data_IF_675091078724
#
_entry.id   IF_675091078724
#
_cell.length_a   1.000
_cell.length_b   1.000
_cell.length_c   1.000
_cell.angle_alpha   90.00
_cell.angle_beta   90.00
_cell.angle_gamma   90.00
#
_symmetry.space_group_name_H-M   'P 1'
#
loop_
_entity.id
_entity.type
_entity.pdbx_description
1 polymer ?
#
# COMPACT_ATOMS: atom_id res chain seq x y z
N UNK A 1 -22.64 -15.53 -0.38
CA UNK A 1 -21.16 -15.17 0.82
C UNK A 1 -20.78 -14.39 -0.49
N UNK A 2 -19.83 -13.22 -0.35
CA UNK A 2 -18.87 -12.45 -0.63
C UNK A 2 -18.01 -12.83 -1.70
N UNK A 3 -17.88 -13.08 -3.06
CA UNK A 3 -16.93 -13.46 -3.51
C UNK A 3 -15.77 -12.34 -4.28
N UNK A 4 -16.19 -11.26 -3.56
CA UNK A 4 -15.13 -9.36 -3.71
C UNK A 4 -14.42 -9.96 -2.02
N UNK A 5 -12.98 -9.40 -2.92
CA UNK A 5 -12.18 -8.30 -2.12
C UNK A 5 -12.25 -7.41 -1.22
N UNK A 6 -11.99 -7.28 -0.13
CA UNK A 6 -12.47 -6.01 0.28
C UNK A 6 -11.09 -5.22 0.89
N UNK A 7 -10.67 -4.34 0.80
CA UNK A 7 -9.84 -3.53 1.22
C UNK A 7 -10.23 -2.44 1.92
N UNK A 8 -9.50 -2.35 3.40
CA UNK A 8 -9.84 -1.04 4.49
C UNK A 8 -8.78 -0.16 4.75
N UNK A 9 -8.64 0.86 5.00
CA UNK A 9 -7.23 1.62 5.16
C UNK A 9 -8.36 2.61 6.31
N UNK A 10 -7.77 2.62 7.54
CA UNK A 10 -8.51 3.79 8.56
C UNK A 10 -6.83 4.60 9.33
N UNK A 11 -6.97 5.96 9.15
CA UNK A 11 -5.81 5.86 9.62
C UNK A 11 -5.84 6.87 10.99
N UNK A 12 -5.03 7.01 12.15
CA UNK A 12 -5.61 7.01 13.13
C UNK A 12 -5.75 8.77 13.11
N UNK A 13 -6.04 9.55 14.39
CA UNK A 13 -6.03 11.22 14.24
C UNK A 13 -4.75 11.28 15.00
N UNK A 14 -4.06 11.79 14.42
CA UNK A 14 -2.69 12.48 14.70
C UNK A 14 -2.57 14.22 14.70
N UNK A 15 -2.11 14.78 15.40
CA UNK A 15 -1.50 16.19 14.58
C UNK A 15 -0.48 16.54 13.58
N UNK A 16 -0.92 17.20 12.38
CA UNK A 16 -1.06 17.29 11.09
C UNK A 16 -1.26 16.00 10.01
N UNK A 17 -1.70 15.02 10.05
CA UNK A 17 -2.18 14.45 9.44
C UNK A 17 -2.94 15.02 8.18
N UNK A 18 -2.39 14.61 7.26
CA UNK A 18 -2.90 15.65 5.47
C UNK A 18 -4.00 14.65 5.10
N UNK A 19 -4.41 13.56 5.89
CA UNK A 19 -5.49 12.71 5.15
C UNK A 19 -6.89 12.80 5.87
N UNK A 20 -7.65 12.44 5.28
CA UNK A 20 -9.00 12.51 6.00
C UNK A 20 -8.91 10.84 6.85
N UNK A 21 -9.71 10.53 8.02
CA UNK A 21 -9.45 9.86 8.79
C UNK A 21 -10.69 8.94 8.64
N UNK A 22 -11.67 9.32 8.31
CA UNK A 22 -12.57 8.00 7.85
C UNK A 22 -11.91 6.89 7.27
N UNK A 23 -12.40 5.95 7.79
CA UNK A 23 -12.42 4.83 6.76
C UNK A 23 -12.93 4.68 5.53
N UNK A 24 -11.39 4.21 4.49
CA UNK A 24 -11.91 3.94 3.30
C UNK A 24 -11.47 2.44 2.80
N UNK A 25 -13.14 2.00 2.35
CA UNK A 25 -13.56 0.56 1.94
C UNK A 25 -13.77 0.20 0.53
N UNK A 26 -12.82 -0.37 -0.28
CA UNK A 26 -13.22 -0.97 -1.44
C UNK A 26 -13.22 -2.32 -1.55
N UNK A 27 -14.45 -2.68 -2.72
CA UNK A 27 -14.34 -4.14 -2.86
C UNK A 27 -14.44 -4.47 -3.83
N UNK A 28 -13.65 -4.95 -4.56
CA UNK A 28 -13.45 -6.02 -5.80
C UNK A 28 -13.59 -7.09 -6.53
N UNK A 29 -14.32 -7.46 -7.21
CA UNK A 29 -14.81 -8.98 -7.85
C UNK A 29 -14.13 -9.67 -8.48
N UNK A 30 -15.10 -10.81 -8.65
CA UNK A 30 -13.69 -12.05 -9.61
C UNK A 30 -13.92 -11.44 -10.79
N UNK A 31 -12.29 -11.78 -11.04
CA UNK A 31 -11.79 -11.20 -12.45
C UNK A 31 -11.33 -9.51 -12.86
N UNK A 32 -11.87 -9.52 -11.73
CA UNK A 32 -11.20 -7.46 -12.14
C UNK A 32 -10.14 -7.36 -11.81
N UNK A 33 -9.43 -6.40 -12.60
CA UNK A 33 -8.35 -5.63 -12.49
C UNK A 33 -8.75 -4.57 -11.07
N UNK A 34 -7.76 -4.27 -10.43
CA UNK A 34 -8.09 -3.06 -9.64
C UNK A 34 -6.62 -2.23 -9.02
N UNK A 35 -7.00 -1.09 -8.52
CA UNK A 35 -6.04 0.18 -8.40
C UNK A 35 -6.96 0.39 -6.83
N UNK A 36 -5.90 1.01 -6.08
CA UNK A 36 -6.40 1.59 -4.63
C UNK A 36 -4.93 2.39 -3.86
N UNK A 37 -5.45 3.15 -3.55
CA UNK A 37 -4.28 4.31 -3.37
C UNK A 37 -4.37 4.01 -1.75
N UNK A 38 -3.05 3.62 -1.10
CA UNK A 38 -2.77 3.56 0.40
C UNK A 38 -2.24 5.26 0.51
N UNK A 39 -2.76 5.20 1.64
CA UNK A 39 -2.18 6.57 2.22
C UNK A 39 -0.19 6.29 3.08
N UNK A 40 0.43 7.26 2.80
CA UNK A 40 1.59 7.40 3.45
C UNK A 40 1.27 7.17 4.82
N UNK A 41 1.56 6.52 5.22
CA UNK A 41 2.38 7.08 7.50
C UNK A 41 2.73 6.44 7.94
N UNK A 42 3.69 7.35 8.95
CA UNK A 42 4.76 7.06 9.53
C UNK A 42 4.74 5.95 10.60
N UNK A 43 3.33 4.81 10.65
CA UNK A 43 3.03 4.11 11.57
C UNK A 43 2.85 2.80 11.11
N UNK A 44 2.66 1.47 11.34
CA UNK A 44 2.09 0.27 10.51
C UNK A 44 0.76 -0.01 10.83
N UNK A 45 0.56 0.36 11.98
CA UNK A 45 -0.93 0.27 12.74
C UNK A 45 -1.60 1.00 11.79
N UNK A 46 -1.28 1.94 11.44
CA UNK A 46 -2.33 2.16 9.92
C UNK A 46 -2.58 2.00 8.66
N UNK A 47 -2.15 0.29 8.55
CA UNK A 47 -1.62 -0.27 7.55
C UNK A 47 -3.42 -0.69 6.69
N UNK A 48 -3.61 -0.55 5.77
CA UNK A 48 -4.50 -1.43 4.93
C UNK A 48 -4.87 -2.99 5.70
N UNK A 49 -5.87 -3.34 5.64
CA UNK A 49 -6.37 -4.70 5.37
C UNK A 49 -7.34 -5.45 4.62
N UNK A 50 -6.71 -6.01 4.02
CA UNK A 50 -7.22 -6.79 2.65
C UNK A 50 -7.65 -8.18 3.02
N UNK A 51 -9.40 -8.26 2.91
CA UNK A 51 -9.57 -9.52 4.17
C UNK A 51 -10.01 -10.19 2.34
N UNK A 52 -9.74 -11.45 2.08
CA UNK A 52 -9.58 -12.51 0.53
C UNK A 52 -10.34 -13.40 1.09
N UNK A 53 -11.56 -13.34 0.25
CA UNK A 53 -12.46 -14.96 0.78
C UNK A 53 -12.21 -16.05 0.45
N UNK A 54 -12.83 -17.27 0.70
CA UNK A 54 -12.16 -18.34 0.12
C UNK A 54 -12.50 -18.96 -1.19
N UNK A 55 -11.73 -19.56 -1.94
CA UNK A 55 -12.03 -19.22 -2.99
C UNK A 55 -11.56 -18.45 -4.05
N UNK A 56 -11.47 -17.50 -3.37
CA UNK A 56 -10.22 -15.94 -3.97
C UNK A 56 -9.26 -15.93 -3.79
N UNK A 57 -8.22 -15.38 -5.01
CA UNK A 57 -6.42 -15.53 -5.63
C UNK A 57 -6.90 -14.10 -5.96
N UNK A 58 -5.77 -13.15 -4.66
CA UNK A 58 -5.34 -12.16 -4.77
C UNK A 58 -4.10 -11.95 -5.06
N UNK A 59 -3.55 -11.60 -6.10
CA UNK A 59 -2.10 -11.19 -7.12
C UNK A 59 -1.99 -9.53 -6.66
N UNK A 60 -0.62 -9.32 -6.57
CA UNK A 60 -0.38 -7.86 -6.63
C UNK A 60 0.65 -8.24 -7.47
N UNK A 61 0.51 -7.01 -8.89
CA UNK A 61 1.44 -6.82 -9.64
C UNK A 61 2.42 -5.79 -9.68
N UNK A 62 2.22 -4.26 -9.36
CA UNK A 62 2.60 -3.28 -9.29
C UNK A 62 2.39 -2.75 -8.50
N UNK A 63 3.02 -1.61 -7.67
CA UNK A 63 2.62 -0.62 -7.22
C UNK A 63 3.61 0.85 -7.47
N UNK A 64 3.26 2.24 -7.96
CA UNK A 64 3.43 3.12 -8.40
C UNK A 64 2.93 4.51 -7.46
N UNK A 65 3.74 6.11 -7.77
CA UNK A 65 3.75 6.87 -6.74
C UNK A 65 3.95 7.64 -8.11
N UNK A 66 2.45 8.94 -7.73
CA UNK A 66 2.42 10.30 -9.15
C UNK A 66 4.11 10.71 -8.91
N UNK A 67 4.29 11.50 -10.07
CA UNK A 67 5.64 11.58 -9.63
C UNK A 67 6.07 13.20 -9.37
N UNK A 68 5.15 14.11 -9.69
CA UNK A 68 4.89 15.13 -9.14
C UNK A 68 4.22 15.16 -7.30
N UNK A 69 3.83 14.24 -7.18
CA UNK A 69 3.34 14.52 -5.59
C UNK A 69 5.05 13.81 -4.87
N UNK A 70 5.23 13.38 -5.54
CA UNK A 70 6.66 12.30 -4.96
C UNK A 70 7.75 13.54 -5.25
N UNK A 71 7.75 14.29 -6.17
CA UNK A 71 8.97 15.20 -6.31
C UNK A 71 8.60 16.53 -5.07
N UNK A 72 7.26 16.95 -4.96
CA UNK A 72 6.98 17.96 -3.85
C UNK A 72 7.48 16.96 -2.71
N UNK A 73 7.22 15.79 -2.24
CA UNK A 73 7.38 14.80 -1.14
C UNK A 73 8.79 14.88 -0.91
N UNK A 74 9.51 14.67 -1.68
CA UNK A 74 11.19 14.91 -1.58
C UNK A 74 11.55 16.50 -0.87
N UNK A 75 10.97 17.39 -1.64
CA UNK A 75 10.65 18.75 -1.78
C UNK A 75 11.00 18.89 0.01
N UNK A 76 9.54 18.67 0.37
CA UNK A 76 8.89 19.32 1.62
C UNK A 76 9.93 18.29 2.80
N UNK A 77 10.33 17.27 2.28
CA UNK A 77 11.30 16.81 3.73
C UNK A 77 12.47 16.82 3.42
N UNK A 78 13.22 17.79 2.76
CA UNK A 78 14.68 18.45 2.27
C UNK A 78 15.59 17.28 2.35
N UNK A 79 15.21 16.04 1.90
CA UNK A 79 16.06 14.78 2.04
C UNK A 79 16.10 14.67 0.67
N UNK A 80 16.93 14.26 -0.20
CA UNK A 80 17.77 13.97 -1.41
C UNK A 80 18.18 12.46 -1.28
N UNK A 81 18.48 12.08 0.08
CA UNK A 81 19.32 10.33 0.22
C UNK A 81 18.70 9.55 1.51
N UNK A 82 18.73 8.32 1.31
CA UNK A 82 17.62 7.97 2.52
C UNK A 82 16.33 8.32 2.79
N UNK A 83 15.24 8.88 2.57
CA UNK A 83 13.94 9.25 2.27
C UNK A 83 13.00 9.20 1.06
N UNK A 84 12.39 8.25 1.52
CA UNK A 84 11.18 7.49 1.06
C UNK A 84 10.06 7.24 2.07
N UNK A 85 9.24 6.24 0.73
CA UNK A 85 8.06 5.55 0.96
C UNK A 85 7.84 4.17 0.86
N UNK A 86 7.95 3.36 1.45
CA UNK A 86 8.53 1.68 1.41
C UNK A 86 7.15 1.73 1.79
N UNK A 87 6.77 0.60 0.55
CA UNK A 87 5.65 -0.31 0.27
C UNK A 87 6.09 -1.46 1.32
N UNK A 88 5.09 -1.96 2.44
CA UNK A 88 5.45 -3.29 3.04
C UNK A 88 3.91 -4.27 2.79
N UNK A 89 4.56 -5.53 3.61
CA UNK A 89 3.45 -6.08 3.50
C UNK A 89 3.83 -7.30 4.67
N UNK A 90 2.57 -8.27 5.42
CA UNK A 90 2.48 -9.14 6.02
C UNK A 90 1.30 -10.08 5.70
N UNK A 91 1.56 -10.98 6.56
CA UNK A 91 0.45 -11.83 6.28
C UNK A 91 0.04 -12.44 7.50
N UNK A 92 -0.74 -13.31 7.50
CA UNK A 92 -1.22 -14.44 8.82
C UNK A 92 -0.53 -15.41 9.23
N UNK A 93 0.51 -15.43 8.51
CA UNK A 93 1.55 -16.52 8.56
C UNK A 93 3.29 -16.18 9.19
N UNK A 94 3.09 -14.17 8.55
CA UNK A 94 4.35 -13.67 9.18
C UNK A 94 3.69 -12.10 9.22
N UNK A 95 3.55 -12.29 10.62
CA UNK A 95 2.70 -10.85 10.88
C UNK A 95 4.03 -9.97 11.53
N UNK A 96 5.13 -9.91 11.21
CA UNK A 96 6.59 -8.71 10.93
C UNK A 96 6.10 -8.03 9.15
N UNK A 97 6.23 -6.72 9.68
CA UNK A 97 5.74 -5.72 8.07
C UNK A 97 6.76 -5.83 7.39
N UNK A 98 7.63 -6.86 6.59
CA UNK A 98 8.40 -6.56 5.33
C UNK A 98 8.39 -5.84 4.43
N UNK A 99 9.26 -5.03 3.50
CA UNK A 99 9.41 -4.25 2.81
C UNK A 99 9.73 -4.94 1.57
N UNK A 100 8.44 -4.16 1.02
CA UNK A 100 8.61 -5.27 -0.57
C UNK A 100 9.36 -4.02 -1.87
N UNK A 101 9.15 -2.68 -1.34
CA UNK A 101 9.78 -1.85 -2.08
C UNK A 101 9.93 -0.51 -2.18
N UNK A 102 11.02 0.45 -2.18
CA UNK A 102 11.06 1.90 -1.48
C UNK A 102 10.96 2.57 -2.37
N UNK A 103 10.25 3.98 -2.59
CA UNK A 103 10.33 4.86 -3.26
C UNK A 103 10.77 5.92 -3.02
N UNK A 104 11.77 6.77 -3.44
CA UNK A 104 12.73 7.75 -3.20
C UNK A 104 13.51 8.57 -4.18
N UNK A 105 14.61 9.64 -3.82
CA UNK A 105 14.77 10.12 -4.79
C UNK A 105 15.54 9.66 -6.00
N UNK A 106 16.17 8.52 -5.39
CA UNK A 106 17.47 8.05 -5.88
C UNK A 106 17.38 6.96 -7.21
N UNK A 107 16.42 6.87 -7.36
CA UNK A 107 15.46 5.27 -8.38
C UNK A 107 14.96 6.80 -9.82
N UNK A 108 15.64 7.84 -10.07
CA UNK A 108 15.96 8.18 -11.47
C UNK A 108 14.49 9.14 -12.05
N UNK A 109 13.46 8.66 -11.49
CA UNK A 109 12.14 9.33 -11.87
C UNK A 109 11.08 8.78 -12.02
N UNK A 110 11.13 7.45 -12.47
CA UNK A 110 10.59 6.26 -12.71
C UNK A 110 9.66 6.22 -11.31
N UNK A 111 8.86 6.28 -10.70
CA UNK A 111 8.16 5.61 -9.56
C UNK A 111 7.35 4.41 -9.62
N UNK A 112 7.36 3.91 -9.97
CA UNK A 112 7.00 2.33 -10.52
C UNK A 112 8.08 1.15 -10.30
N UNK A 113 7.31 0.38 -9.36
CA UNK A 113 7.69 -1.00 -9.18
C UNK A 113 6.60 -1.81 -9.63
N UNK A 114 7.37 -2.45 -11.23
CA UNK A 114 6.46 -3.70 -11.49
C UNK A 114 6.99 -5.32 -11.09
N UNK A 115 6.82 -5.93 -10.78
CA UNK A 115 7.02 -7.42 -10.41
C UNK A 115 7.02 -7.69 -8.75
N UNK A 116 6.19 -7.37 -8.43
CA UNK A 116 5.91 -7.73 -6.62
C UNK A 116 5.49 -8.78 -6.31
N UNK A 117 5.34 -9.55 -7.14
CA UNK A 117 5.36 -11.33 -7.04
C UNK A 117 4.17 -12.00 -5.07
N UNK A 118 3.49 -10.73 -5.07
CA UNK A 118 2.79 -11.47 -4.22
C UNK A 118 1.05 -12.54 -4.84
N UNK A 119 1.25 -13.44 -4.66
CA UNK A 119 0.10 -14.27 -4.97
C UNK A 119 -0.81 -14.79 -3.07
N UNK A 120 -1.85 -14.73 -2.92
CA UNK A 120 -2.38 -15.04 -1.93
C UNK A 120 -4.04 -15.76 -2.15
N UNK A 121 -4.17 -16.52 -1.92
CA UNK A 121 -4.91 -17.22 -2.04
C UNK A 121 -6.08 -17.23 -0.46
N UNK A 122 -7.45 -17.05 -0.54
CA UNK A 122 -8.05 -17.27 0.71
C UNK A 122 -9.12 -18.83 1.11
N UNK A 123 -8.99 -18.42 2.12
CA UNK A 123 -9.71 -17.27 3.50
C UNK A 123 -8.51 -16.66 4.04
N UNK A 124 -8.32 -15.72 4.06
CA UNK A 124 -7.19 -14.92 4.32
C UNK A 124 -7.18 -13.33 4.88
N UNK A 125 -6.43 -13.23 5.34
CA UNK A 125 -5.95 -11.39 5.74
C UNK A 125 -4.92 -11.40 5.69
N UNK A 126 -4.70 -10.26 4.76
CA UNK A 126 -3.28 -9.97 4.59
C UNK A 126 -3.47 -7.91 5.00
N UNK A 127 -1.86 -7.45 5.19
CA UNK A 127 -2.00 -5.84 5.64
C UNK A 127 -0.83 -5.81 5.26
N UNK A 128 -1.05 -4.72 4.04
CA UNK A 128 -0.35 -3.10 3.60
C UNK A 128 -0.35 -2.28 3.73
N UNK A 129 1.06 -1.66 3.70
CA UNK A 129 1.38 -0.27 4.32
C UNK A 129 2.39 0.44 3.21
N UNK A 130 1.91 1.62 2.97
CA UNK A 130 2.91 3.09 2.51
C UNK A 130 3.69 3.76 3.86
N UNK A 131 5.02 2.87 4.33
CA UNK A 131 5.74 3.84 5.57
C UNK A 131 6.49 4.45 4.63
N UNK A 132 6.10 5.89 5.40
CA UNK A 132 7.41 6.69 5.36
C UNK A 132 8.57 6.69 6.25
N UNK A 133 9.97 6.38 5.33
CA UNK A 133 10.96 6.19 5.89
C UNK A 133 11.42 7.42 7.42
N UNK A 134 11.87 6.92 8.14
CA UNK A 134 12.54 7.82 9.53
C UNK A 134 13.27 8.79 8.78
N UNK A 135 12.77 10.13 9.14
CA UNK A 135 13.49 11.56 9.02
C UNK A 135 13.47 12.09 8.41
N UNK A 136 11.64 11.64 7.33
CA UNK A 136 10.76 13.19 7.24
C UNK A 136 10.14 13.95 7.67
N UNK A 137 9.66 15.01 7.92
CA UNK A 137 9.22 16.13 8.80
C UNK A 137 7.56 15.29 8.57
N UNK A 138 6.94 15.56 9.79
CA UNK A 138 5.68 15.14 10.07
C UNK A 138 4.73 16.60 9.22
N UNK A 139 3.91 15.58 8.01
CA UNK A 139 3.25 16.82 7.32
C UNK A 139 3.62 16.22 5.93
N UNK A 140 4.04 15.58 5.31
CA UNK A 140 4.79 14.92 4.14
C UNK A 140 3.81 13.74 4.02
N UNK A 141 2.20 14.07 3.43
CA UNK A 141 1.95 12.67 2.54
C UNK A 141 2.19 12.48 1.24
N UNK A 142 1.80 11.08 1.24
CA UNK A 142 2.01 10.48 -0.14
C UNK A 142 1.13 9.32 -0.89
N UNK A 143 0.49 8.93 -2.00
CA UNK A 143 -0.18 8.12 -1.83
C UNK A 143 1.00 7.07 -3.10
N UNK A 144 0.59 5.89 -2.16
CA UNK A 144 1.23 4.91 -3.03
C UNK A 144 0.10 3.51 -4.04
N UNK A 145 -0.12 3.80 -5.15
CA UNK A 145 -1.05 3.10 -5.46
C UNK A 145 -0.79 1.75 -5.90
N UNK A 146 -1.66 0.87 -5.53
CA UNK A 146 -0.93 -0.90 -5.69
C UNK A 146 -2.00 -1.65 -6.54
N UNK A 147 -1.16 -2.22 -7.44
CA UNK A 147 -2.36 -2.25 -8.39
C UNK A 147 -2.53 -4.16 -8.52
N UNK A 148 -3.35 -4.65 -9.17
CA UNK A 148 -3.11 -6.40 -9.72
C UNK A 148 -4.63 -6.85 -9.79
N UNK A 149 -4.77 -8.00 -9.72
CA UNK A 149 -6.02 -8.58 -10.26
C UNK A 149 -6.13 -9.88 -9.00
N UNK A 150 -7.83 -9.87 -9.46
CA UNK A 150 -8.37 -11.00 -7.64
C UNK A 150 -9.11 -11.89 -9.54
N UNK A 151 -8.64 -13.51 -9.21
CA UNK A 151 -8.95 -14.47 -9.72
C UNK A 151 -9.67 -15.39 -9.21
N UNK A 152 -10.11 -16.31 -9.62
CA UNK A 152 -10.82 -17.55 -8.98
C UNK A 152 -9.82 -18.13 -8.60
N UNK A 153 -9.39 -18.78 -7.09
CA UNK A 153 -8.87 -19.61 -6.46
C UNK A 153 -8.62 -21.20 -6.99
N UNK A 154 -7.92 -22.00 -7.05
CA UNK A 154 -7.11 -23.13 -7.18
C UNK A 154 -7.65 -24.25 -6.37
N UNK A 155 -9.16 -24.08 -6.24
CA UNK A 155 -10.34 -25.46 -5.44
C UNK A 155 -10.79 -26.34 -6.87
#
# INVERSE_FOLDING_TARGET
MSSAITVRQQLAVRPGAQYDTEPRTLSFGRGSLFSFPLHSTSYEADAATVRIPAGIKLRLTSASVDPREMSEFLRTTGKTSGSGVSLRFSSEENGDMLPMCTFDGERGGDYSQTGLGIEVEGPRIVRLAAIVERGCKVGSALNVNVFGSVRKGDL
#
